data_IF_678752280724
#
_entry.id   IF_678752280724
#
_cell.length_a   1.000
_cell.length_b   1.000
_cell.length_c   1.000
_cell.angle_alpha   90.00
_cell.angle_beta   90.00
_cell.angle_gamma   90.00
#
_symmetry.space_group_name_H-M   'P 1'
#
loop_
_entity.id
_entity.type
_entity.pdbx_description
1 polymer ?
#
# COMPACT_ATOMS: atom_id res chain seq x y z
N UNK A 1 -8.36 11.78 -13.15
CA UNK A 1 -9.17 11.22 -12.58
C UNK A 1 -8.66 9.65 -12.02
N UNK A 2 -8.92 9.15 -11.32
CA UNK A 2 -8.44 7.58 -10.58
C UNK A 2 -9.73 7.01 -10.39
N UNK A 3 -9.47 5.60 -11.13
CA UNK A 3 -10.03 4.30 -11.20
C UNK A 3 -10.57 4.00 -9.87
N UNK A 4 -9.39 4.03 -8.87
CA UNK A 4 -8.99 3.21 -7.19
C UNK A 4 -8.59 4.33 -6.83
N UNK A 5 -8.89 4.49 -5.25
CA UNK A 5 -7.72 4.80 -3.99
C UNK A 5 -8.12 4.06 -3.19
N UNK A 6 -6.79 4.14 -2.79
CA UNK A 6 -6.55 3.05 -1.76
C UNK A 6 -6.37 3.32 -0.49
N UNK A 7 -6.61 3.82 0.56
CA UNK A 7 -6.15 4.27 1.74
C UNK A 7 -5.79 3.19 3.15
N UNK A 8 -4.51 3.75 3.27
CA UNK A 8 -3.31 2.94 3.76
C UNK A 8 -2.62 2.36 3.10
N UNK A 9 -1.25 2.14 3.70
CA UNK A 9 -0.22 1.35 2.75
C UNK A 9 0.35 0.06 3.11
N UNK A 10 -0.17 -0.96 4.14
CA UNK A 10 0.01 -1.79 5.33
C UNK A 10 -0.01 -2.95 3.72
N UNK A 11 0.05 -4.23 4.41
CA UNK A 11 0.45 -5.33 3.31
C UNK A 11 -0.32 -5.29 2.45
N UNK A 12 -1.71 -5.53 2.89
CA UNK A 12 -2.93 -5.36 2.17
C UNK A 12 -3.46 -4.47 0.86
N UNK A 13 -3.06 -2.89 1.87
CA UNK A 13 -3.37 -2.54 0.43
C UNK A 13 -2.29 -2.04 -0.35
N UNK A 14 -0.98 -2.03 -0.32
CA UNK A 14 0.03 -2.34 -1.26
C UNK A 14 -0.73 -3.35 -2.10
N UNK A 15 -0.86 -4.67 -1.79
CA UNK A 15 -0.96 -5.69 -2.67
C UNK A 15 -2.18 -5.24 -3.38
N UNK A 16 -3.10 -4.80 -3.19
CA UNK A 16 -4.26 -4.28 -3.60
C UNK A 16 -4.26 -3.30 -5.00
N UNK A 17 -2.96 -2.34 -4.37
CA UNK A 17 -2.40 -1.46 -5.28
C UNK A 17 -2.13 -2.03 -6.75
N UNK A 18 -1.41 -2.82 -6.34
CA UNK A 18 -0.24 -3.54 -7.45
C UNK A 18 -1.39 -4.66 -8.48
N UNK A 19 -2.32 -5.41 -8.18
CA UNK A 19 -3.11 -5.64 -8.88
C UNK A 19 -3.84 -5.05 -9.56
N UNK A 20 -4.40 -3.91 -8.67
CA UNK A 20 -5.32 -2.86 -9.62
C UNK A 20 -4.64 -2.20 -10.51
N UNK A 21 -3.23 -2.12 -9.95
CA UNK A 21 -2.49 -1.50 -11.62
C UNK A 21 -2.45 -2.35 -12.49
N UNK A 22 -1.79 -3.71 -12.47
CA UNK A 22 -1.79 -4.67 -13.34
C UNK A 22 -2.94 -4.58 -14.25
N UNK A 23 -4.36 -4.70 -13.97
CA UNK A 23 -4.95 -4.76 -14.34
C UNK A 23 -5.24 -3.10 -14.94
N UNK A 24 -4.71 -2.72 -15.29
CA UNK A 24 -4.59 -0.86 -16.09
C UNK A 24 -5.74 -0.06 -15.58
N UNK A 25 -5.51 0.06 -14.20
CA UNK A 25 -6.49 0.87 -13.46
C UNK A 25 -5.72 1.80 -13.17
N UNK A 26 -6.27 3.31 -13.37
CA UNK A 26 -5.60 4.15 -12.52
C UNK A 26 -5.53 4.58 -11.15
N UNK A 27 -4.70 4.23 -10.18
CA UNK A 27 -4.60 4.34 -9.00
C UNK A 27 -3.97 5.33 -8.18
N UNK A 28 -4.58 5.53 -6.88
CA UNK A 28 -3.64 6.70 -6.36
C UNK A 28 -3.97 6.19 -4.84
N UNK A 29 -2.81 6.29 -4.22
CA UNK A 29 -2.81 5.53 -2.54
C UNK A 29 -2.38 6.80 -1.86
N UNK A 30 -2.81 6.61 -0.88
CA UNK A 30 -2.92 7.33 0.19
C UNK A 30 -2.62 6.96 1.45
N UNK A 31 -1.34 7.54 2.35
CA UNK A 31 -0.86 7.24 3.34
C UNK A 31 -0.80 8.09 4.56
N UNK A 32 -1.12 8.01 5.26
CA UNK A 32 -0.67 9.04 6.87
C UNK A 32 0.86 9.01 7.52
N UNK A 33 1.29 7.95 7.17
CA UNK A 33 2.69 7.85 8.08
C UNK A 33 3.64 7.36 6.67
N UNK A 34 4.08 5.92 7.15
CA UNK A 34 5.20 5.49 6.37
C UNK A 34 4.91 4.15 5.40
N UNK A 35 4.76 3.91 4.21
CA UNK A 35 4.43 2.44 3.92
C UNK A 35 5.11 1.41 4.35
N UNK A 36 4.03 0.23 5.00
CA UNK A 36 3.81 -1.34 5.27
C UNK A 36 3.51 -1.07 6.84
N UNK A 37 3.21 0.31 7.33
CA UNK A 37 2.48 0.84 8.35
C UNK A 37 2.40 -0.29 9.79
N UNK A 38 2.09 -0.88 10.39
CA UNK A 38 2.42 -1.96 11.16
C UNK A 38 3.59 -2.26 11.42
N UNK A 39 3.50 -3.15 9.76
CA UNK A 39 4.62 -4.27 9.90
C UNK A 39 6.00 -3.07 10.14
N UNK A 40 6.43 -2.02 9.93
CA UNK A 40 7.57 -1.44 10.25
C UNK A 40 7.68 -1.99 11.76
N UNK A 41 7.02 -2.02 12.70
CA UNK A 41 7.25 -2.37 14.11
C UNK A 41 7.73 -3.28 14.56
N UNK A 42 7.29 -4.63 13.72
CA UNK A 42 7.81 -6.01 13.77
C UNK A 42 9.06 -6.62 13.85
N UNK A 43 9.65 -6.94 14.70
CA UNK A 43 11.45 -7.08 14.37
C UNK A 43 11.54 -8.42 13.96
N UNK A 44 10.89 -9.55 13.45
CA UNK A 44 10.95 -10.87 12.91
C UNK A 44 9.39 -10.98 12.21
N UNK A 45 9.25 -11.44 11.28
CA UNK A 45 8.48 -12.12 10.28
C UNK A 45 8.46 -13.38 9.82
N UNK A 46 7.99 -14.20 10.36
CA UNK A 46 8.53 -15.46 9.53
C UNK A 46 7.38 -16.88 8.74
N UNK A 47 6.19 -15.56 8.58
CA UNK A 47 5.17 -16.23 8.16
C UNK A 47 4.52 -15.68 6.47
N UNK A 48 5.70 -14.85 6.35
CA UNK A 48 5.19 -14.09 4.78
C UNK A 48 6.05 -14.95 3.90
N UNK A 49 5.08 -15.36 2.74
CA UNK A 49 5.43 -16.51 2.10
C UNK A 49 6.89 -15.83 1.00
N UNK A 50 8.13 -16.44 1.03
CA UNK A 50 8.80 -15.84 -0.03
C UNK A 50 10.01 -15.40 0.89
N UNK A 51 9.74 -14.89 2.05
CA UNK A 51 10.53 -14.13 3.14
C UNK A 51 10.97 -14.74 4.56
N UNK A 52 11.47 -15.87 5.23
CA UNK A 52 11.51 -16.36 6.04
C UNK A 52 12.42 -15.81 6.93
N UNK A 53 11.80 -15.42 7.87
CA UNK A 53 12.90 -14.63 9.05
C UNK A 53 13.38 -12.85 8.91
N UNK A 54 12.32 -12.32 7.81
CA UNK A 54 12.59 -11.08 7.56
C UNK A 54 12.58 -9.93 8.58
N UNK A 55 13.02 -8.98 8.54
CA UNK A 55 12.57 -8.04 9.73
C UNK A 55 11.42 -6.67 9.08
N UNK A 56 10.30 -6.65 9.90
CA UNK A 56 9.52 -5.94 9.26
C UNK A 56 9.56 -4.69 8.66
N UNK A 57 10.95 -3.98 8.95
CA UNK A 57 11.24 -3.26 8.38
C UNK A 57 11.79 -3.30 6.78
N UNK A 58 12.73 -4.52 6.67
CA UNK A 58 13.26 -4.97 5.37
C UNK A 58 12.13 -5.22 4.48
N UNK A 59 10.56 -5.72 4.96
CA UNK A 59 9.70 -6.12 4.32
C UNK A 59 8.85 -5.21 3.74
N UNK A 60 8.72 -4.15 4.50
CA UNK A 60 8.12 -2.79 4.22
C UNK A 60 8.71 -2.11 3.19
N UNK A 61 10.46 -2.21 3.09
CA UNK A 61 10.92 -1.67 2.49
C UNK A 61 10.92 -2.24 0.96
N UNK A 62 11.10 -3.79 1.03
CA UNK A 62 10.63 -4.48 -0.40
C UNK A 62 9.06 -4.22 -0.85
N UNK A 63 8.28 -4.08 -0.08
CA UNK A 63 6.47 -3.74 -0.73
C UNK A 63 6.93 -2.42 -1.19
N UNK A 64 7.12 -1.41 -0.72
CA UNK A 64 7.23 -0.29 -1.25
C UNK A 64 8.38 0.24 -2.63
N UNK A 65 9.37 -0.76 -2.66
CA UNK A 65 10.19 -0.89 -3.81
C UNK A 65 9.28 -1.56 -5.47
N UNK A 66 8.50 -2.49 -4.59
CA UNK A 66 7.65 -3.19 -6.09
C UNK A 66 6.30 -1.99 -6.40
N UNK A 67 5.80 -1.22 -5.49
CA UNK A 67 5.07 -0.10 -5.84
C UNK A 67 5.70 0.83 -6.65
N UNK A 68 7.02 1.25 -6.45
CA UNK A 68 7.21 2.37 -6.72
C UNK A 68 8.13 2.02 -8.04
N UNK A 69 8.11 0.38 -8.66
CA UNK A 69 8.54 -0.80 -9.82
C UNK A 69 7.20 -0.28 -10.62
N UNK A 70 6.39 0.18 -10.34
CA UNK A 70 4.84 0.12 -11.09
C UNK A 70 4.67 1.00 -11.05
N UNK A 71 5.11 2.13 -10.83
CA UNK A 71 4.82 3.49 -10.79
C UNK A 71 3.70 4.04 -10.73
N UNK A 72 3.08 3.54 -9.26
CA UNK A 72 1.71 3.70 -8.55
C UNK A 72 2.25 5.03 -7.94
N UNK A 73 1.21 5.91 -8.21
CA UNK A 73 0.98 7.29 -7.50
C UNK A 73 1.01 7.18 -5.59
N UNK A 74 1.39 7.64 -5.24
CA UNK A 74 0.99 7.65 -3.68
C UNK A 74 1.40 8.74 -2.69
N UNK A 75 0.62 9.81 -1.72
CA UNK A 75 0.71 11.01 -1.05
C UNK A 75 0.80 10.31 0.21
N UNK A 76 1.05 11.08 0.70
CA UNK A 76 1.49 11.35 2.38
C UNK A 76 0.59 12.22 2.73
N UNK A 77 -0.81 11.54 2.88
CA UNK A 77 -2.02 12.46 3.95
C UNK A 77 -2.77 11.63 4.61
N UNK A 78 -3.50 12.23 5.36
CA UNK A 78 -4.51 11.48 6.58
C UNK A 78 -5.95 11.64 5.51
N UNK A 79 -6.38 10.47 6.22
CA UNK A 79 -8.33 10.73 5.40
C UNK A 79 -9.27 11.03 6.78
N UNK A 80 -9.87 11.90 6.87
CA UNK A 80 -11.07 12.47 7.81
C UNK A 80 -11.95 11.96 7.49
N UNK A 81 -12.84 11.63 6.50
CA UNK A 81 -13.68 11.79 5.91
C UNK A 81 -14.02 11.22 4.28
N UNK A 82 -14.77 10.03 4.37
CA UNK A 82 -14.90 9.52 3.52
C UNK A 82 -16.73 10.04 2.83
N UNK A 83 -16.94 10.57 1.67
CA UNK A 83 -18.41 10.31 1.75
C UNK A 83 -18.37 10.01 0.16
N UNK A 84 -20.16 9.61 -0.22
CA UNK A 84 -20.43 8.85 -1.46
C UNK A 84 -21.45 9.68 -2.06
N UNK A 85 -20.96 10.57 -2.95
CA UNK A 85 -22.07 11.07 -3.52
C UNK A 85 -22.85 10.92 -4.48
N UNK A 86 -24.27 11.22 -4.69
CA UNK A 86 -25.55 10.66 -4.99
C UNK A 86 -25.56 10.28 -6.90
N UNK A 87 -25.36 9.18 -7.58
CA UNK A 87 -25.08 8.64 -8.52
C UNK A 87 -23.45 8.32 -9.37
N UNK A 88 -23.22 8.43 -8.41
CA UNK A 88 -21.50 8.08 -8.81
C UNK A 88 -21.34 6.32 -7.96
#
# INVERSE_FOLDING_TARGET
MYDLIIVGLGAAGISAAIYAKRSNLKVLCLEKSMPGGIINYIDKIDNYPGFPNISGADLSYKLYEHLMSLNIEYKLESVNHIEKEQGI
#
